data_IF_722804978839
#
_entry.id   IF_722804978839
#
_cell.length_a   1.000
_cell.length_b   1.000
_cell.length_c   1.000
_cell.angle_alpha   90.00
_cell.angle_beta   90.00
_cell.angle_gamma   90.00
#
_symmetry.space_group_name_H-M   'P 1'
#
loop_
_entity.id
_entity.type
_entity.pdbx_description
1 polymer ?
#
# COMPACT_ATOMS: atom_id res chain seq x y z
N UNK A 1 -55.05 -6.94 -40.20
CA UNK A 1 -54.45 -7.61 -39.76
C UNK A 1 -52.59 -6.72 -39.97
N UNK A 2 -52.31 -6.27 -39.47
CA UNK A 2 -50.90 -5.38 -39.74
C UNK A 2 -49.68 -5.89 -38.29
N UNK A 3 -48.82 -6.27 -38.81
CA UNK A 3 -47.93 -6.32 -37.80
C UNK A 3 -46.66 -5.98 -38.23
N UNK A 4 -46.20 -4.37 -38.54
CA UNK A 4 -44.85 -4.47 -38.50
C UNK A 4 -44.15 -4.47 -37.26
N UNK A 5 -42.78 -5.44 -37.55
CA UNK A 5 -41.60 -5.59 -36.40
C UNK A 5 -41.05 -4.66 -36.98
N UNK A 6 -40.79 -3.72 -36.06
CA UNK A 6 -39.38 -2.85 -36.11
C UNK A 6 -38.17 -3.26 -34.91
N UNK A 7 -37.29 -4.00 -35.57
CA UNK A 7 -35.94 -4.49 -35.50
C UNK A 7 -35.11 -3.01 -34.85
N UNK A 8 -35.22 -2.55 -33.97
CA UNK A 8 -34.36 -1.62 -33.14
C UNK A 8 -32.71 -2.16 -32.92
N UNK A 9 -32.03 -2.00 -33.83
CA UNK A 9 -30.00 -2.18 -33.88
C UNK A 9 -29.82 -1.00 -32.45
N UNK A 10 -29.48 -1.32 -31.32
CA UNK A 10 -28.67 -0.88 -30.24
C UNK A 10 -27.36 -1.26 -30.74
N UNK A 11 -26.62 0.13 -31.25
CA UNK A 11 -25.38 -0.23 -31.62
C UNK A 11 -25.21 0.05 -30.50
N UNK A 12 -24.00 -0.48 -29.73
CA UNK A 12 -23.56 -0.62 -28.33
C UNK A 12 -22.41 0.58 -28.65
N UNK A 13 -22.46 2.19 -28.40
CA UNK A 13 -21.13 2.48 -28.22
C UNK A 13 -20.08 2.09 -27.67
N UNK A 14 -19.33 1.29 -27.54
CA UNK A 14 -18.08 0.41 -26.99
C UNK A 14 -16.88 1.79 -27.20
N UNK A 15 -16.89 2.57 -25.76
CA UNK A 15 -16.02 3.82 -25.62
C UNK A 15 -14.87 2.30 -25.27
N UNK A 16 -14.12 2.59 -25.89
CA UNK A 16 -12.59 1.94 -25.53
C UNK A 16 -11.91 3.20 -24.86
N UNK A 17 -12.46 3.06 -23.65
CA UNK A 17 -11.63 3.95 -22.86
C UNK A 17 -10.21 3.88 -22.96
N UNK A 18 -9.75 4.82 -23.45
CA UNK A 18 -7.56 4.74 -23.81
C UNK A 18 -7.39 4.52 -22.45
N UNK A 19 -6.38 3.15 -22.19
CA UNK A 19 -5.77 3.31 -21.05
C UNK A 19 -5.22 4.52 -20.86
N UNK A 20 -5.42 5.55 -19.92
CA UNK A 20 -4.41 6.41 -19.54
C UNK A 20 -2.89 5.88 -19.36
N UNK A 21 -2.05 5.90 -20.41
CA UNK A 21 -0.77 5.93 -19.99
C UNK A 21 -0.68 6.84 -18.80
N UNK A 22 0.52 6.85 -17.67
CA UNK A 22 1.06 7.15 -16.40
C UNK A 22 2.04 7.51 -17.25
N UNK A 23 2.31 8.79 -16.83
CA UNK A 23 3.32 10.10 -17.42
C UNK A 23 4.42 10.57 -15.75
N UNK A 24 3.54 10.36 -14.79
CA UNK A 24 4.28 10.98 -13.72
C UNK A 24 3.91 10.24 -12.83
N UNK A 25 5.44 10.16 -12.32
CA UNK A 25 5.27 9.69 -10.35
C UNK A 25 5.49 10.87 -9.64
N UNK A 26 4.67 11.23 -8.85
CA UNK A 26 5.13 12.33 -7.47
C UNK A 26 5.38 11.08 -6.34
N UNK A 27 6.73 11.63 -5.94
CA UNK A 27 7.21 10.88 -4.53
C UNK A 27 7.13 11.08 -3.12
N UNK A 28 6.38 11.28 -2.30
CA UNK A 28 6.23 11.37 -0.93
C UNK A 28 7.34 10.69 -0.25
N UNK A 29 8.37 10.71 0.75
CA UNK A 29 8.96 9.55 1.61
C UNK A 29 10.20 10.31 2.52
N UNK A 30 10.63 9.45 3.16
CA UNK A 30 11.64 9.43 3.58
C UNK A 30 13.00 9.19 2.74
N UNK A 31 14.18 8.66 3.60
CA UNK A 31 15.48 8.77 3.41
C UNK A 31 15.47 7.47 2.40
N UNK A 32 14.69 6.12 2.02
CA UNK A 32 14.47 4.91 0.74
C UNK A 32 13.69 6.00 -0.20
N UNK A 33 13.14 6.92 -0.12
CA UNK A 33 13.07 7.89 -1.84
C UNK A 33 13.33 9.02 -1.64
N UNK A 34 14.12 9.68 -1.07
CA UNK A 34 15.63 10.66 -1.12
C UNK A 34 16.22 10.50 -2.51
N UNK A 35 16.41 11.47 -3.46
CA UNK A 35 17.04 11.42 -4.20
C UNK A 35 17.98 12.13 -5.01
N UNK A 36 18.08 13.19 -3.90
CA UNK A 36 19.30 13.84 -3.95
C UNK A 36 18.47 15.68 -3.22
N UNK A 37 17.13 15.53 -2.43
CA UNK A 37 17.24 16.72 -2.17
C UNK A 37 17.54 16.68 -0.61
N UNK A 38 18.07 15.70 0.29
CA UNK A 38 19.25 15.80 1.29
C UNK A 38 20.32 14.94 0.41
N UNK A 39 20.15 13.38 0.73
CA UNK A 39 21.42 12.59 -0.26
C UNK A 39 20.85 11.08 -0.48
N UNK A 40 20.98 10.78 -1.40
CA UNK A 40 20.51 9.45 -1.96
C UNK A 40 21.82 8.60 -0.52
N UNK A 41 20.86 7.65 0.52
CA UNK A 41 21.40 6.54 1.60
C UNK A 41 21.33 5.49 0.51
N UNK A 42 21.63 5.01 -0.63
CA UNK A 42 21.86 3.62 -1.06
C UNK A 42 23.38 3.86 -1.87
N UNK A 43 23.63 3.09 -2.23
CA UNK A 43 25.26 2.76 -3.45
C UNK A 43 24.74 2.91 -5.03
N UNK A 44 23.72 3.10 -5.19
CA UNK A 44 22.67 3.54 -6.51
C UNK A 44 21.65 4.19 -6.27
N UNK A 45 20.82 4.15 -7.23
CA UNK A 45 19.68 4.52 -7.42
C UNK A 45 18.53 4.05 -6.54
N UNK A 46 17.16 4.74 -5.94
CA UNK A 46 16.48 4.44 -5.22
C UNK A 46 15.14 3.62 -6.10
N UNK A 47 14.25 2.86 -5.79
CA UNK A 47 13.20 2.28 -6.19
C UNK A 47 12.51 3.55 -7.14
N UNK A 48 12.49 3.93 -6.68
CA UNK A 48 11.40 5.37 -7.73
C UNK A 48 11.92 5.67 -8.87
N UNK A 49 13.60 5.91 -8.96
CA UNK A 49 14.23 5.95 -10.29
C UNK A 49 14.26 4.69 -10.96
N UNK A 50 13.89 3.65 -10.52
CA UNK A 50 13.57 2.21 -11.55
C UNK A 50 12.24 1.79 -11.75
N UNK A 51 11.41 2.50 -10.68
CA UNK A 51 10.08 2.63 -11.27
C UNK A 51 9.72 3.67 -12.47
N UNK A 52 9.84 4.86 -12.29
CA UNK A 52 10.09 5.79 -13.28
C UNK A 52 10.49 5.35 -14.97
N UNK A 53 11.36 4.73 -14.68
CA UNK A 53 12.47 4.20 -15.69
C UNK A 53 11.25 3.33 -16.67
N UNK A 54 10.70 2.01 -15.69
CA UNK A 54 9.71 1.23 -15.70
C UNK A 54 8.54 1.86 -16.54
N UNK A 55 8.21 2.37 -15.63
CA UNK A 55 6.83 3.05 -16.17
C UNK A 55 6.80 4.06 -17.73
N UNK A 56 8.29 4.69 -17.86
CA UNK A 56 8.54 5.90 -18.74
C UNK A 56 7.85 6.90 -18.57
N UNK A 57 7.96 7.08 -16.94
CA UNK A 57 7.29 8.39 -16.19
C UNK A 57 8.40 9.17 -16.17
N UNK A 58 7.99 10.36 -15.76
CA UNK A 58 8.92 12.16 -14.97
C UNK A 58 8.97 11.79 -13.65
N UNK A 59 9.73 11.88 -12.88
CA UNK A 59 9.98 11.49 -11.79
C UNK A 59 10.13 12.92 -10.98
N UNK A 60 9.28 13.52 -9.54
CA UNK A 60 9.07 14.07 -9.22
C UNK A 60 9.13 13.93 -7.89
N UNK A 61 10.34 13.46 -6.73
CA UNK A 61 10.82 12.90 -5.69
C UNK A 61 10.55 14.86 -4.77
N UNK A 62 9.62 14.66 -3.41
CA UNK A 62 9.98 15.45 -2.80
C UNK A 62 10.17 14.66 -1.29
N UNK A 63 10.15 13.48 -1.51
CA UNK A 63 11.19 13.30 -0.28
C UNK A 63 12.25 13.38 0.16
N UNK A 64 12.27 13.46 1.90
CA UNK A 64 13.54 14.45 2.67
C UNK A 64 13.92 12.98 2.99
N UNK A 65 15.47 12.71 3.69
CA UNK A 65 16.34 11.79 4.30
C UNK A 65 15.60 12.48 5.80
N UNK A 66 15.43 11.33 6.71
CA UNK A 66 14.70 11.45 7.88
C UNK A 66 13.16 12.53 8.10
N UNK A 67 12.89 12.43 7.25
CA UNK A 67 11.37 12.88 7.30
C UNK A 67 10.25 11.73 8.14
N UNK A 68 9.44 12.44 9.32
CA UNK A 68 8.46 12.15 9.38
C UNK A 68 7.25 12.55 8.91
N UNK A 69 6.24 11.80 9.52
CA UNK A 69 4.69 12.00 9.13
C UNK A 69 4.40 13.83 9.11
N UNK A 70 4.51 13.91 10.64
CA UNK A 70 4.30 15.44 10.86
C UNK A 70 5.22 15.85 12.01
N UNK A 71 6.60 16.74 11.98
CA UNK A 71 7.62 17.13 13.31
C UNK A 71 6.75 17.93 14.16
N UNK A 72 5.38 18.40 14.02
CA UNK A 72 4.83 18.86 15.34
C UNK A 72 4.27 17.67 16.34
N UNK A 73 4.37 16.09 16.23
CA UNK A 73 4.19 15.31 16.58
C UNK A 73 5.38 14.81 17.67
N UNK A 74 6.87 15.49 17.35
CA UNK A 74 8.26 14.73 18.07
C UNK A 74 8.64 16.32 18.99
N UNK A 75 8.27 16.07 20.45
CA UNK A 75 9.11 17.24 20.83
C UNK A 75 10.54 16.80 21.28
N UNK A 76 11.26 15.88 20.40
CA UNK A 76 12.84 15.48 20.03
C UNK A 76 13.72 16.20 19.28
N UNK A 77 12.83 16.37 18.21
CA UNK A 77 13.09 17.61 17.02
C UNK A 77 13.56 18.75 17.49
N UNK A 78 14.55 19.54 17.40
CA UNK A 78 15.06 20.61 17.71
C UNK A 78 14.61 21.72 16.21
N UNK A 79 14.69 22.47 16.62
CA UNK A 79 14.21 23.76 15.52
C UNK A 79 15.37 23.97 13.97
N UNK A 80 16.35 23.30 14.60
CA UNK A 80 17.88 23.19 13.70
C UNK A 80 17.94 21.58 13.17
N UNK A 81 17.29 21.09 13.93
CA UNK A 81 17.30 19.57 13.04
C UNK A 81 16.23 19.17 12.36
N UNK A 82 15.34 20.03 12.28
CA UNK A 82 14.02 20.13 11.09
C UNK A 82 14.23 19.59 10.13
N UNK A 83 14.17 18.23 9.75
CA UNK A 83 13.94 17.60 7.99
C UNK A 83 12.52 18.00 7.99
N UNK A 84 12.23 18.32 6.58
CA UNK A 84 10.96 18.78 5.97
C UNK A 84 9.85 17.34 6.01
N UNK A 85 8.90 17.13 6.94
CA UNK A 85 7.75 16.30 6.80
C UNK A 85 7.01 16.00 5.81
N UNK A 86 6.47 14.71 5.60
CA UNK A 86 5.26 14.74 5.04
C UNK A 86 4.21 15.99 4.68
N UNK A 87 3.75 16.64 5.50
CA UNK A 87 3.27 17.56 5.59
C UNK A 87 3.51 19.16 4.87
N UNK A 88 4.83 19.10 5.10
CA UNK A 88 5.84 19.86 4.55
C UNK A 88 5.87 19.30 2.83
N UNK A 89 5.98 18.55 2.79
CA UNK A 89 6.52 17.79 1.20
C UNK A 89 5.00 18.22 0.05
N UNK A 90 3.69 17.67 0.49
CA UNK A 90 2.75 17.98 -0.06
C UNK A 90 2.31 19.14 -0.56
N UNK A 91 2.46 20.31 1.10
CA UNK A 91 2.39 21.85 0.27
C UNK A 91 3.12 22.33 -0.56
N UNK A 92 4.53 21.74 -0.33
CA UNK A 92 5.67 22.01 -1.18
C UNK A 92 5.04 21.49 -2.86
N UNK A 93 4.86 20.35 -3.17
CA UNK A 93 4.22 20.25 -4.30
C UNK A 93 2.92 20.65 -4.95
N UNK A 94 2.43 21.41 -3.91
CA UNK A 94 1.08 22.16 -4.43
C UNK A 94 1.24 23.17 -4.76
N UNK A 95 2.01 23.92 -3.99
CA UNK A 95 2.54 25.38 -4.40
C UNK A 95 3.43 25.60 -5.47
N UNK A 96 4.02 24.53 -5.88
CA UNK A 96 5.00 24.67 -7.21
C UNK A 96 3.58 24.29 -8.03
N UNK A 97 2.03 24.45 -7.84
CA UNK A 97 1.25 24.24 -9.57
C UNK A 97 1.82 23.72 -10.41
N UNK A 98 2.69 22.58 -10.57
CA UNK A 98 2.76 21.81 -11.50
C UNK A 98 1.59 21.80 -12.45
N UNK A 99 1.43 21.55 -13.60
CA UNK A 99 0.55 20.97 -14.88
C UNK A 99 0.84 19.78 -15.16
N UNK A 100 0.51 18.97 -13.79
CA UNK A 100 0.41 17.81 -14.08
C UNK A 100 -0.82 16.94 -14.00
N UNK A 101 -1.73 16.28 -15.25
CA UNK A 101 -2.69 15.56 -15.17
C UNK A 101 -3.02 15.01 -13.85
N UNK A 102 -4.08 14.65 -13.37
CA UNK A 102 -4.30 13.62 -12.09
C UNK A 102 -4.51 12.31 -12.48
N UNK A 103 -5.13 12.27 -14.01
CA UNK A 103 -5.22 11.23 -14.26
C UNK A 103 -3.84 10.85 -15.76
N UNK A 104 -3.30 10.95 -15.51
CA UNK A 104 -1.50 10.94 -15.75
C UNK A 104 -0.45 10.33 -14.33
N UNK A 105 -0.96 10.79 -13.39
CA UNK A 105 -0.19 10.76 -12.52
C UNK A 105 -0.12 9.60 -11.07
N UNK A 106 0.59 8.88 -10.57
CA UNK A 106 0.13 8.40 -9.49
C UNK A 106 1.26 9.00 -8.52
N UNK A 107 0.77 9.00 -7.73
CA UNK A 107 1.05 9.76 -6.18
C UNK A 107 1.84 8.47 -5.37
N UNK A 108 3.02 8.48 -4.42
CA UNK A 108 3.64 6.87 -3.58
C UNK A 108 4.15 8.10 -2.74
N UNK A 109 3.74 7.00 -1.51
CA UNK A 109 4.20 7.64 -0.06
C UNK A 109 4.71 6.10 0.58
N UNK A 110 5.94 6.76 1.01
CA UNK A 110 6.75 5.69 1.93
C UNK A 110 6.99 6.56 3.34
N UNK A 111 6.62 6.14 4.23
CA UNK A 111 7.25 6.78 5.59
C UNK A 111 6.62 6.01 6.69
N UNK A 112 7.22 5.83 7.94
CA UNK A 112 7.56 5.40 9.06
C UNK A 112 8.23 4.64 9.54
N UNK A 113 9.22 4.50 9.49
CA UNK A 113 10.65 4.16 10.13
C UNK A 113 11.17 5.31 10.79
N UNK A 114 11.35 6.73 10.20
CA UNK A 114 11.78 7.97 11.15
C UNK A 114 10.78 8.09 11.72
N UNK A 115 9.30 7.78 11.64
CA UNK A 115 8.50 7.79 12.82
C UNK A 115 8.55 7.26 14.28
N UNK A 116 8.66 5.58 13.71
CA UNK A 116 9.33 4.58 15.12
C UNK A 116 10.61 5.31 15.52
N UNK A 117 11.46 5.40 15.44
CA UNK A 117 12.57 6.29 15.49
C UNK A 117 12.54 7.10 16.56
N UNK A 118 12.31 8.54 16.33
CA UNK A 118 11.46 10.01 16.67
C UNK A 118 10.23 9.08 18.16
N UNK A 119 9.52 8.34 17.78
CA UNK A 119 8.75 8.36 19.00
C UNK A 119 9.65 7.61 19.96
N UNK A 120 10.62 6.60 19.62
CA UNK A 120 10.96 5.89 21.10
C UNK A 120 12.19 6.78 21.50
N UNK A 121 12.02 7.82 21.44
CA UNK A 121 13.22 9.10 21.76
C UNK A 121 12.37 9.48 23.13
N UNK A 122 11.13 9.22 22.99
CA UNK A 122 10.32 9.88 24.28
C UNK A 122 10.53 9.05 25.64
N UNK A 123 10.83 10.12 26.08
CA UNK A 123 11.50 9.22 27.84
C UNK A 123 9.97 8.89 28.85
N UNK A 124 9.62 7.61 28.73
CA UNK A 124 9.29 6.85 29.12
C UNK A 124 9.12 5.43 29.87
N UNK A 125 8.36 4.61 30.38
CA UNK A 125 8.17 3.31 30.55
C UNK A 125 7.18 2.19 29.52
N UNK A 126 6.50 3.30 29.08
CA UNK A 126 5.67 2.75 27.81
C UNK A 126 5.70 3.25 26.77
N UNK A 127 5.64 1.68 26.15
CA UNK A 127 5.78 2.13 24.40
C UNK A 127 4.59 2.69 23.57
N UNK A 128 5.29 3.61 23.04
CA UNK A 128 4.29 4.95 22.04
C UNK A 128 3.31 3.71 21.40
N UNK A 129 2.20 4.21 21.82
CA UNK A 129 0.91 4.39 20.73
C UNK A 129 1.31 4.64 19.21
N UNK A 130 1.59 3.54 18.31
CA UNK A 130 2.20 3.77 16.77
C UNK A 130 0.96 4.21 15.64
N UNK A 131 -0.07 4.19 16.44
CA UNK A 131 -1.62 4.35 15.42
C UNK A 131 -1.94 6.04 15.13
N UNK A 132 -0.90 6.82 15.94
CA UNK A 132 -0.89 8.51 15.73
C UNK A 132 0.20 8.32 14.48
N UNK A 133 1.01 7.74 13.92
CA UNK A 133 1.78 7.65 12.80
C UNK A 133 0.49 7.26 11.29
N UNK A 134 -0.34 6.26 11.51
CA UNK A 134 -1.04 5.57 10.77
C UNK A 134 -1.94 7.11 10.41
N UNK A 135 -2.92 7.31 11.58
CA UNK A 135 -3.62 8.69 11.70
C UNK A 135 -2.94 9.85 10.45
N UNK A 136 -1.65 9.97 11.35
CA UNK A 136 -1.53 11.13 10.08
C UNK A 136 -0.79 11.01 8.72
N UNK A 137 -0.75 9.66 8.12
CA UNK A 137 -0.43 9.09 7.39
C UNK A 137 -1.65 8.84 6.84
N UNK A 138 -2.92 8.31 6.82
CA UNK A 138 -4.22 8.49 6.54
C UNK A 138 -4.78 9.86 6.03
N UNK A 139 -4.60 10.59 7.24
CA UNK A 139 -5.41 11.99 7.31
C UNK A 139 -4.63 12.73 5.72
N UNK A 140 -3.73 12.78 5.69
CA UNK A 140 -2.58 13.14 4.85
C UNK A 140 -2.65 12.56 3.46
N UNK A 141 -2.97 11.29 3.04
CA UNK A 141 -3.46 11.10 1.85
C UNK A 141 -5.00 11.29 1.69
N UNK A 142 -5.97 11.21 2.45
CA UNK A 142 -7.32 11.68 2.22
C UNK A 142 -7.11 12.84 1.66
N UNK A 143 -6.57 13.95 2.56
CA UNK A 143 -6.22 15.24 1.84
C UNK A 143 -5.80 15.84 0.64
N UNK A 144 -4.57 14.66 0.52
CA UNK A 144 -4.18 15.28 -0.66
C UNK A 144 -4.81 14.36 -2.16
N UNK A 145 -5.65 13.35 -1.91
CA UNK A 145 -6.55 12.82 -2.38
C UNK A 145 -7.54 14.19 -3.24
N UNK A 146 -8.26 14.44 -2.37
CA UNK A 146 -9.19 15.93 -2.47
C UNK A 146 -8.72 17.13 -2.87
N UNK A 147 -7.47 17.71 -2.46
CA UNK A 147 -7.01 18.56 -3.29
C UNK A 147 -5.82 18.47 -4.55
N UNK A 148 -5.54 17.10 -4.50
CA UNK A 148 -4.80 16.89 -6.19
C UNK A 148 -5.57 16.37 -7.04
N UNK A 149 -6.84 16.13 -6.28
CA UNK A 149 -8.09 15.57 -7.63
C UNK A 149 -7.55 14.09 -8.35
N UNK A 150 -6.56 13.61 -7.60
CA UNK A 150 -6.05 12.26 -8.19
C UNK A 150 -7.12 10.78 -7.42
N UNK A 151 -7.08 9.85 -7.78
CA UNK A 151 -7.82 8.85 -7.47
C UNK A 151 -6.28 7.20 -7.65
N UNK A 152 -4.96 8.28 -7.79
CA UNK A 152 -4.02 6.45 -8.16
C UNK A 152 -2.94 6.97 -6.85
N UNK A 153 -2.52 5.94 -6.16
CA UNK A 153 -1.56 5.95 -4.54
C UNK A 153 -1.24 4.71 -4.92
N UNK A 154 0.20 4.91 -4.69
CA UNK A 154 0.88 3.75 -4.28
C UNK A 154 1.13 3.62 -2.83
N UNK A 155 1.22 3.00 -2.04
CA UNK A 155 1.60 3.41 -0.67
C UNK A 155 2.11 1.94 -0.20
N UNK A 156 4.06 2.00 0.57
CA UNK A 156 4.66 1.39 0.72
C UNK A 156 4.41 1.24 2.32
N UNK A 157 4.59 0.15 2.67
CA UNK A 157 4.65 -0.25 4.41
C UNK A 157 6.05 -0.23 4.77
N UNK A 158 6.15 -0.15 6.73
CA UNK A 158 7.32 0.31 6.91
C UNK A 158 7.89 -1.47 6.94
N UNK A 159 8.86 -1.47 6.36
CA UNK A 159 9.50 -3.08 6.57
C UNK A 159 9.65 -3.62 7.85
N UNK A 160 10.47 -4.62 8.58
CA UNK A 160 10.43 -5.74 9.23
C UNK A 160 11.23 -4.90 10.47
N UNK A 161 11.03 -3.93 10.75
CA UNK A 161 12.22 -3.52 11.94
C UNK A 161 13.45 -3.80 12.59
N UNK A 162 12.46 -4.54 13.76
CA UNK A 162 13.38 -5.60 13.90
C UNK A 162 14.52 -6.40 13.12
N UNK A 163 14.36 -6.57 11.97
CA UNK A 163 15.54 -7.15 11.14
C UNK A 163 16.35 -6.11 10.68
N UNK A 164 16.02 -4.79 11.02
CA UNK A 164 17.19 -3.78 10.35
C UNK A 164 18.59 -3.79 11.41
N UNK A 165 19.29 -3.66 10.65
CA UNK A 165 20.64 -3.90 11.42
C UNK A 165 20.99 -3.20 12.46
N UNK A 166 20.66 -1.90 12.40
CA UNK A 166 20.29 -1.13 13.52
C UNK A 166 19.94 -1.75 15.08
N UNK A 167 19.04 -2.12 15.04
CA UNK A 167 18.28 -2.76 15.79
C UNK A 167 18.27 -4.55 15.86
N UNK A 168 19.13 -4.92 15.16
CA UNK A 168 19.09 -6.74 14.63
C UNK A 168 19.66 -7.06 16.57
N UNK A 169 21.01 -6.39 16.37
CA UNK A 169 21.88 -6.64 18.43
C UNK A 169 21.42 -5.97 19.25
N UNK A 170 20.38 -5.28 19.45
CA UNK A 170 19.77 -4.16 20.69
C UNK A 170 18.31 -5.29 21.36
N UNK A 171 18.51 -4.51 22.76
CA UNK A 171 17.47 -5.16 23.11
C UNK A 171 15.91 -4.53 22.92
N UNK A 172 16.08 -4.27 22.00
CA UNK A 172 14.49 -3.34 21.75
C UNK A 172 14.22 -3.71 20.08
N UNK A 173 14.59 -4.77 19.33
CA UNK A 173 14.93 -5.33 18.30
C UNK A 173 12.89 -5.87 17.69
N UNK A 174 12.75 -6.61 19.36
CA UNK A 174 11.55 -7.31 19.37
C UNK A 174 10.44 -6.24 19.44
N UNK A 175 10.49 -4.94 19.89
CA UNK A 175 9.35 -4.11 20.04
C UNK A 175 9.72 -2.81 18.36
N UNK A 176 10.87 -2.87 18.01
CA UNK A 176 10.57 -2.34 17.01
C UNK A 176 9.85 -3.15 15.98
N UNK A 177 10.00 -4.86 16.16
CA UNK A 177 9.21 -5.73 15.00
C UNK A 177 7.91 -5.53 15.30
N UNK A 178 7.12 -5.49 16.78
CA UNK A 178 6.03 -5.20 16.96
C UNK A 178 5.32 -3.83 16.34
N UNK A 179 5.91 -2.82 16.47
CA UNK A 179 5.88 -1.27 15.84
C UNK A 179 5.62 -1.58 14.38
N UNK A 180 6.32 -2.42 13.58
CA UNK A 180 6.33 -2.42 12.14
C UNK A 180 5.12 -3.21 11.87
N UNK A 181 4.60 -4.02 12.74
CA UNK A 181 3.06 -5.02 12.64
C UNK A 181 2.26 -4.05 12.85
N UNK A 182 2.24 -3.41 13.92
CA UNK A 182 0.95 -2.46 14.23
C UNK A 182 0.68 -1.39 13.19
N UNK A 183 1.65 -0.58 12.67
CA UNK A 183 1.52 0.12 11.64
C UNK A 183 1.24 -0.22 10.87
N UNK A 184 1.87 -1.46 9.76
CA UNK A 184 1.00 -1.82 8.75
C UNK A 184 -0.22 -2.67 8.87
N UNK A 185 -0.62 -3.05 9.91
CA UNK A 185 -1.96 -3.41 10.12
C UNK A 185 -2.94 -2.79 9.89
N UNK A 186 -2.64 -1.22 11.03
CA UNK A 186 -3.40 -0.04 10.86
C UNK A 186 -3.36 0.68 9.45
N UNK A 187 -2.15 0.57 8.51
CA UNK A 187 -2.63 1.33 7.41
C UNK A 187 -2.99 0.18 6.29
N UNK A 188 -2.83 -0.98 6.28
CA UNK A 188 -3.93 -1.66 5.43
C UNK A 188 -5.04 -1.84 5.35
N UNK A 189 -5.72 -1.90 6.64
CA UNK A 189 -6.77 -2.03 7.01
C UNK A 189 -7.26 -0.24 6.19
N UNK A 190 -6.11 0.98 6.32
CA UNK A 190 -7.05 2.18 5.86
C UNK A 190 -7.31 2.17 4.38
N UNK A 191 -6.29 1.81 4.18
CA UNK A 191 -6.04 1.66 2.83
C UNK A 191 -7.02 0.89 1.86
N UNK A 192 -7.15 -0.34 2.22
CA UNK A 192 -8.44 -1.00 2.35
C UNK A 192 -9.83 -0.88 2.49
N UNK A 193 -9.88 -0.16 3.73
CA UNK A 193 -11.01 1.06 3.48
C UNK A 193 -11.74 1.59 2.90
N UNK A 194 -10.46 2.42 2.23
CA UNK A 194 -10.74 3.61 1.82
C UNK A 194 -10.89 3.27 -0.16
N UNK A 195 -10.06 2.30 -0.62
CA UNK A 195 -10.94 1.94 -1.52
C UNK A 195 -11.97 1.03 -1.96
N UNK A 196 -12.56 0.09 -1.05
CA UNK A 196 -13.83 -0.35 -0.78
C UNK A 196 -14.71 1.22 -0.85
N UNK A 197 -14.44 2.18 -0.12
CA UNK A 197 -15.34 3.35 -0.21
C UNK A 197 -15.37 4.18 -1.12
N UNK A 198 -14.84 4.21 -1.73
CA UNK A 198 -14.42 5.24 -3.06
C UNK A 198 -13.75 4.36 -4.47
N UNK A 199 -15.01 4.12 -5.02
CA UNK A 199 -14.97 3.46 -6.37
C UNK A 199 -14.20 3.62 -7.11
N UNK A 200 -13.89 5.14 -7.79
CA UNK A 200 -12.75 5.29 -8.55
C UNK A 200 -11.27 5.25 -8.38
N UNK A 201 -11.20 5.34 -6.58
CA UNK A 201 -9.97 5.14 -5.86
C UNK A 201 -9.09 3.87 -6.11
N UNK A 202 -7.89 4.02 -6.92
CA UNK A 202 -6.99 3.05 -6.91
C UNK A 202 -5.78 3.05 -6.12
N UNK A 203 -5.83 2.95 -5.19
CA UNK A 203 -4.50 2.66 -4.39
C UNK A 203 -3.63 1.33 -4.12
N UNK A 204 -2.89 1.25 -4.46
CA UNK A 204 -1.74 0.04 -5.04
C UNK A 204 -1.17 0.16 -3.41
N UNK A 205 -1.04 -1.32 -2.59
CA UNK A 205 -0.73 -1.11 -1.31
C UNK A 205 0.75 -2.45 -1.04
N UNK A 206 2.08 -1.41 -1.21
CA UNK A 206 2.95 -1.97 -1.40
C UNK A 206 3.68 -3.08 -0.03
N UNK A 207 3.54 -3.96 0.00
CA UNK A 207 4.22 -4.83 1.08
C UNK A 207 5.67 -5.33 1.30
N UNK A 208 6.50 -4.03 1.78
CA UNK A 208 7.74 -4.16 2.04
C UNK A 208 8.36 -5.03 2.98
N UNK A 209 7.28 -4.94 4.23
CA UNK A 209 7.06 -6.05 5.27
C UNK A 209 7.45 -7.55 5.14
N UNK A 210 6.81 -7.85 4.06
CA UNK A 210 6.71 -9.02 3.70
C UNK A 210 7.97 -9.60 2.69
N UNK A 211 8.41 -8.80 2.00
CA UNK A 211 9.01 -8.86 0.71
C UNK A 211 10.78 -8.90 1.19
N UNK A 212 10.85 -8.22 2.51
CA UNK A 212 12.29 -8.38 3.48
C UNK A 212 11.87 -9.42 4.49
N UNK A 213 11.02 -9.89 5.14
CA UNK A 213 10.67 -10.94 5.56
C UNK A 213 11.14 -12.51 4.53
N UNK A 214 10.72 -12.20 3.57
CA UNK A 214 10.47 -13.65 2.50
C UNK A 214 12.24 -13.51 1.70
N UNK A 215 12.95 -12.64 1.67
CA UNK A 215 14.28 -12.74 1.68
C UNK A 215 14.96 -13.19 2.67
N UNK A 216 14.58 -12.72 4.01
CA UNK A 216 15.29 -13.26 4.96
C UNK A 216 15.62 -14.94 5.33
N UNK A 217 14.17 -14.89 4.74
CA UNK A 217 13.87 -16.60 4.98
C UNK A 217 15.13 -17.13 4.02
N UNK A 218 14.61 -16.97 2.51
CA UNK A 218 15.24 -17.80 1.67
C UNK A 218 15.71 -16.55 0.39
N UNK A 219 17.02 -16.34 0.81
CA UNK A 219 17.66 -14.94 0.08
C UNK A 219 17.95 -15.25 -1.35
N UNK A 220 18.08 -16.77 -1.64
CA UNK A 220 18.67 -17.38 -2.79
C UNK A 220 17.74 -16.83 -4.04
N UNK A 221 16.62 -17.36 -3.30
CA UNK A 221 15.44 -17.01 -4.67
C UNK A 221 15.26 -15.39 -4.99
N UNK A 222 15.38 -14.78 -4.33
CA UNK A 222 15.49 -13.05 -4.97
C UNK A 222 16.53 -12.53 -5.07
N UNK A 223 17.91 -13.51 -5.71
CA UNK A 223 19.37 -13.59 -5.88
C UNK A 223 19.71 -12.38 -4.97
N UNK A 224 20.05 -12.78 -3.65
CA UNK A 224 20.15 -12.23 -2.54
C UNK A 224 21.17 -13.37 -1.62
N UNK A 225 22.53 -12.95 -1.10
CA UNK A 225 23.03 -13.77 0.03
C UNK A 225 22.99 -13.43 1.22
N UNK A 226 23.21 -12.48 1.46
CA UNK A 226 23.21 -11.59 3.44
C UNK A 226 22.03 -10.71 3.42
N UNK A 227 20.51 -11.32 4.03
CA UNK A 227 19.94 -10.18 4.19
C UNK A 227 19.89 -9.93 5.73
N UNK A 228 20.71 -9.96 6.41
CA UNK A 228 20.59 -9.65 8.05
C UNK A 228 21.85 -8.60 8.29
N UNK A 229 23.43 -8.41 7.50
CA UNK A 229 24.04 -7.74 7.79
C UNK A 229 24.19 -6.77 6.68
N UNK A 230 24.53 -5.03 6.66
CA UNK A 230 25.18 -4.09 6.39
C UNK A 230 26.61 -4.06 5.23
N UNK A 231 26.15 -4.05 3.93
CA UNK A 231 27.54 -4.24 3.51
C UNK A 231 28.62 -3.19 3.80
N UNK A 232 28.14 -2.04 4.06
CA UNK A 232 29.22 -1.18 4.92
C UNK A 232 30.06 -1.59 6.02
N UNK A 233 29.54 -2.38 6.63
CA UNK A 233 29.86 -3.22 8.40
C UNK A 233 30.63 -4.10 7.76
N UNK A 234 30.01 -4.88 7.05
CA UNK A 234 30.80 -6.40 6.33
C UNK A 234 31.71 -6.55 5.44
N UNK A 235 31.82 -5.61 4.83
CA UNK A 235 32.34 -5.72 3.24
C UNK A 235 32.95 -4.77 2.52
N UNK A 236 32.66 -3.38 2.61
CA UNK A 236 33.28 -2.20 2.31
C UNK A 236 34.78 -2.01 1.98
N UNK A 237 35.53 -2.19 3.42
CA UNK A 237 37.05 -1.70 3.48
C UNK A 237 37.83 -3.53 4.02
N UNK A 238 36.74 -4.61 3.29
CA UNK A 238 37.40 -5.64 3.83
C UNK A 238 37.83 -6.40 2.46
N UNK A 239 39.26 -6.69 2.19
CA UNK A 239 39.73 -7.17 1.10
C UNK A 239 39.08 -8.67 1.00
N UNK A 240 39.22 -9.36 2.23
CA UNK A 240 38.60 -11.19 2.33
C UNK A 240 36.89 -10.82 1.89
N UNK A 241 36.12 -9.79 1.40
CA UNK A 241 35.21 -10.19 1.09
C UNK A 241 34.71 -10.82 0.01
N UNK A 242 33.87 -11.79 -0.28
CA UNK A 242 33.47 -12.29 -1.62
C UNK A 242 32.38 -12.13 -1.92
N UNK A 243 31.86 -11.65 -1.66
CA UNK A 243 30.21 -10.99 -1.38
C UNK A 243 29.91 -9.48 -2.55
N UNK A 244 29.28 -9.51 -3.32
CA UNK A 244 28.91 -7.83 -3.69
C UNK A 244 28.07 -7.51 -2.81
N UNK A 245 28.00 -5.87 -3.40
CA UNK A 245 27.00 -5.21 -2.82
C UNK A 245 25.44 -5.31 -3.41
N UNK A 246 25.13 -6.39 -4.12
CA UNK A 246 24.48 -6.69 -5.13
C UNK A 246 23.86 -8.39 -4.24
N UNK A 247 24.64 -8.80 -3.32
CA UNK A 247 24.48 -9.87 -2.60
C UNK A 247 23.91 -9.13 -1.60
N UNK A 248 23.68 -7.92 -0.86
CA UNK A 248 23.46 -7.85 0.57
C UNK A 248 21.74 -6.98 0.16
N UNK A 249 20.93 -7.01 1.08
CA UNK A 249 19.87 -5.54 0.95
C UNK A 249 20.03 -4.73 1.42
N UNK A 250 20.13 -4.87 2.49
CA UNK A 250 20.88 -3.34 3.81
C UNK A 250 22.59 -2.86 2.79
N UNK A 251 22.51 -2.00 2.90
CA UNK A 251 23.92 -0.90 2.55
C UNK A 251 24.47 -0.61 3.40
N UNK A 252 24.10 0.00 4.50
CA UNK A 252 24.19 0.64 5.67
C UNK A 252 23.40 -0.06 6.73
N UNK A 253 23.24 0.25 8.28
CA UNK A 253 22.37 -0.23 8.97
C UNK A 253 20.65 0.08 9.28
N UNK A 254 20.72 0.61 8.50
CA UNK A 254 19.40 1.49 8.25
C UNK A 254 18.71 1.65 6.82
N UNK A 255 19.52 2.01 5.81
CA UNK A 255 18.95 1.57 4.50
C UNK A 255 19.52 0.58 3.42
N UNK A 256 18.72 0.45 2.77
CA UNK A 256 19.00 -0.67 1.51
C UNK A 256 19.55 -0.36 0.56
N UNK A 257 20.25 -1.40 -0.24
CA UNK A 257 21.14 -1.40 -1.30
C UNK A 257 20.41 -1.11 -2.88
N UNK A 258 21.02 -0.68 -3.64
CA UNK A 258 20.27 -0.39 -5.02
C UNK A 258 19.41 -1.59 -5.55
N UNK A 259 20.18 -2.91 -5.33
CA UNK A 259 19.75 -4.17 -6.04
C UNK A 259 18.49 -4.30 -4.93
N UNK A 260 18.29 -4.18 -3.42
CA UNK A 260 16.85 -4.30 -3.19
C UNK A 260 16.40 -3.15 -3.52
N UNK A 261 16.53 -1.52 -3.83
CA UNK A 261 15.16 -0.93 -4.72
C UNK A 261 14.55 -1.39 -5.95
N UNK A 262 15.88 -2.03 -6.80
CA UNK A 262 15.14 -2.25 -8.02
C UNK A 262 14.09 -3.37 -8.21
N UNK A 263 14.67 -4.28 -6.84
CA UNK A 263 13.62 -5.42 -6.67
C UNK A 263 12.23 -5.32 -6.32
N UNK A 264 12.04 -4.12 -5.15
CA UNK A 264 11.14 -2.84 -5.02
C UNK A 264 10.18 -2.57 -6.25
N UNK A 265 10.81 -1.82 -7.43
CA UNK A 265 10.32 -1.23 -8.47
C UNK A 265 10.26 -2.63 -9.27
N UNK A 266 10.46 -3.84 -9.38
CA UNK A 266 10.36 -5.05 -10.29
C UNK A 266 9.11 -5.57 -9.95
N UNK A 267 8.82 -5.57 -8.36
CA UNK A 267 7.47 -6.11 -7.67
C UNK A 267 6.55 -5.41 -8.14
N UNK A 268 6.83 -3.78 -8.10
CA UNK A 268 5.62 -3.21 -8.12
C UNK A 268 5.19 -3.18 -10.11
N UNK A 269 5.67 -3.16 -11.20
CA UNK A 269 6.21 -3.92 -12.14
C UNK A 269 5.59 -4.72 -12.75
N UNK A 270 6.26 -5.94 -11.79
CA UNK A 270 5.49 -7.35 -12.27
C UNK A 270 4.16 -7.77 -11.61
N UNK A 271 3.57 -6.75 -11.46
CA UNK A 271 1.96 -7.29 -10.81
C UNK A 271 1.48 -6.03 -11.26
N UNK A 272 1.69 -5.21 -12.59
CA UNK A 272 0.92 -4.58 -13.13
C UNK A 272 0.17 -3.15 -12.55
N UNK A 273 0.58 -3.21 -11.82
CA UNK A 273 0.30 -1.31 -10.83
C UNK A 273 0.31 -0.29 -12.15
N UNK A 274 -0.96 -0.06 -12.39
CA UNK A 274 -0.96 1.40 -13.13
C UNK A 274 -0.65 1.32 -14.63
N UNK A 275 0.65 0.37 -15.30
CA UNK A 275 1.10 -0.26 -16.30
C UNK A 275 1.65 -1.39 -16.34
N UNK A 276 1.43 -1.80 -18.23
CA UNK A 276 1.63 -2.88 -18.32
C UNK A 276 3.27 -3.75 -18.06
N UNK A 277 2.81 -4.80 -17.96
CA UNK A 277 3.95 -5.08 -17.52
C UNK A 277 5.52 -4.93 -18.58
N UNK A 278 6.56 -4.47 -18.00
CA UNK A 278 7.63 -4.15 -18.62
C UNK A 278 8.84 -5.19 -18.04
N UNK A 279 10.16 -5.65 -18.91
CA UNK A 279 11.08 -5.75 -18.45
C UNK A 279 12.18 -4.54 -17.93
N UNK A 280 12.36 -4.56 -16.55
CA UNK A 280 13.97 -3.77 -16.27
C UNK A 280 15.07 -4.02 -17.16
N UNK A 281 15.84 -3.95 -18.15
CA UNK A 281 16.60 -4.49 -18.79
C UNK A 281 17.97 -3.79 -18.44
N UNK A 282 18.97 -4.04 -18.85
CA UNK A 282 20.52 -3.33 -18.67
C UNK A 282 20.02 -2.11 -19.78
N UNK A 283 19.76 -1.89 -20.61
CA UNK A 283 19.77 -1.10 -21.99
C UNK A 283 18.67 -0.27 -21.74
N UNK A 284 17.82 -0.45 -20.97
CA UNK A 284 16.52 0.53 -20.38
C UNK A 284 17.20 1.15 -19.29
N UNK A 285 17.87 0.34 -18.05
CA UNK A 285 18.15 0.78 -16.78
C UNK A 285 19.49 2.27 -17.13
N UNK A 286 20.22 2.00 -17.92
CA UNK A 286 20.89 3.06 -18.59
C UNK A 286 20.55 4.69 -18.49
N UNK A 287 19.33 4.48 -18.72
CA UNK A 287 19.06 6.19 -18.84
C UNK A 287 18.58 6.51 -17.23
N UNK A 288 19.51 6.19 -16.51
CA UNK A 288 19.41 6.18 -15.05
C UNK A 288 21.02 6.64 -15.07
N UNK A 289 21.70 6.81 -15.89
CA UNK A 289 23.27 7.15 -16.28
C UNK A 289 23.11 8.69 -16.77
N UNK A 290 22.17 9.10 -17.42
CA UNK A 290 21.93 10.63 -17.68
C UNK A 290 21.45 11.28 -16.63
N UNK A 291 22.18 12.09 -16.17
CA UNK A 291 21.17 12.83 -14.68
C UNK A 291 20.65 13.96 -15.25
N UNK A 292 20.02 14.43 -16.25
CA UNK A 292 19.33 15.34 -17.54
C UNK A 292 17.98 14.51 -17.80
N UNK A 293 18.07 13.47 -17.58
CA UNK A 293 16.92 12.12 -17.98
C UNK A 293 15.33 12.28 -17.38
N UNK A 294 14.43 12.36 -18.00
CA UNK A 294 13.10 12.88 -17.21
C UNK A 294 12.49 11.79 -16.00
N UNK A 295 14.09 10.52 -15.53
CA UNK A 295 14.07 9.66 -14.32
C UNK A 295 14.85 10.30 -13.26
N UNK A 296 15.30 11.28 -13.24
CA UNK A 296 15.96 12.28 -12.09
C UNK A 296 14.95 13.03 -11.99
N UNK A 297 14.71 13.06 -10.70
CA UNK A 297 13.94 14.29 -9.78
C UNK A 297 14.89 15.34 -9.62
N UNK A 298 14.21 16.72 -10.27
CA UNK A 298 15.09 17.54 -9.40
C UNK A 298 15.15 18.03 -8.11
N UNK A 299 15.86 18.91 -7.44
CA UNK A 299 15.61 18.93 -6.35
C UNK A 299 14.77 19.95 -5.97
N UNK A 300 13.83 19.61 -4.50
CA UNK A 300 12.60 20.90 -4.12
C UNK A 300 13.50 21.64 -2.55
N UNK A 301 12.31 22.54 -2.88
CA UNK A 301 12.57 23.33 -1.21
C UNK A 301 11.22 23.08 -0.41
N UNK A 302 11.15 21.96 0.76
CA UNK A 302 9.93 22.09 1.11
C UNK A 302 10.13 22.98 2.66
N UNK A 303 9.19 23.96 2.41
CA UNK A 303 9.11 24.96 3.63
C UNK A 303 8.44 24.48 4.97
N UNK A 304 8.41 24.70 5.99
CA UNK A 304 7.32 24.24 7.02
C UNK A 304 5.88 24.63 6.52
N UNK A 305 4.85 23.76 6.38
CA UNK A 305 3.83 23.63 6.73
C UNK A 305 2.70 24.82 7.20
N UNK A 306 1.59 25.31 6.17
CA UNK A 306 0.73 26.30 7.00
C UNK A 306 -0.17 25.96 7.52
N UNK A 307 -0.83 24.74 6.71
CA UNK A 307 -2.11 24.03 6.92
C UNK A 307 -2.57 24.21 5.68
N UNK A 308 -2.29 24.07 4.40
CA UNK A 308 -3.01 24.66 3.35
C UNK A 308 -3.55 23.04 2.97
N UNK A 309 -3.03 22.22 3.19
CA UNK A 309 -3.39 21.04 2.44
C UNK A 309 -4.46 20.73 3.18
N UNK A 310 -4.38 21.18 4.54
CA UNK A 310 -5.88 20.28 5.37
C UNK A 310 -7.28 21.09 5.14
N UNK A 311 -6.64 22.30 4.98
CA UNK A 311 -7.64 23.55 5.08
C UNK A 311 -8.39 23.59 3.54
N UNK A 312 -7.80 22.77 2.23
CA UNK A 312 -8.33 22.99 1.11
C UNK A 312 -9.02 21.41 0.89
N UNK A 313 -8.21 20.48 1.80
CA UNK A 313 -9.22 19.52 2.05
C UNK A 313 -10.95 19.76 2.67
N UNK A 314 -10.60 20.55 3.83
CA UNK A 314 -11.93 20.71 4.21
C UNK A 314 -12.74 21.69 3.22
N UNK A 315 -12.04 22.59 2.61
CA UNK A 315 -12.78 23.04 1.37
C UNK A 315 -13.36 22.04 0.46
N UNK A 316 -12.89 21.13 -0.19
CA UNK A 316 -13.42 20.44 -0.82
C UNK A 316 -14.81 19.52 -0.39
N UNK A 317 -14.97 19.40 0.81
CA UNK A 317 -15.37 18.50 2.09
C UNK A 317 -16.89 19.48 1.92
N UNK A 318 -16.65 20.96 2.30
CA UNK A 318 -17.81 21.47 2.12
C UNK A 318 -18.87 21.98 0.79
N UNK A 319 -17.42 22.01 0.03
CA UNK A 319 -18.17 21.99 -1.87
C UNK A 319 -18.83 20.78 -2.46
N UNK A 320 -18.44 19.74 -1.85
CA UNK A 320 -18.91 18.84 -1.93
C UNK A 320 -20.26 18.83 -1.88
N UNK A 321 -20.51 18.67 -0.13
CA UNK A 321 -21.61 18.35 0.40
C UNK A 321 -22.97 19.71 0.46
N UNK A 322 -22.03 20.81 -0.09
CA UNK A 322 -23.21 21.96 -0.75
C UNK A 322 -23.90 21.42 -1.97
N UNK A 323 -23.17 21.00 -3.02
CA UNK A 323 -23.41 20.51 -4.14
C UNK A 323 -24.61 19.18 -3.91
N UNK A 324 -24.53 18.57 -3.06
CA UNK A 324 -25.72 17.58 -2.51
C UNK A 324 -26.92 17.60 -2.20
N UNK A 325 -26.85 18.78 -1.69
CA UNK A 325 -28.19 19.00 -1.33
C UNK A 325 -29.44 19.75 -2.75
N UNK A 326 -29.32 19.28 -3.85
CA UNK A 326 -30.07 19.52 -4.34
C UNK A 326 -31.62 18.28 -4.59
N UNK A 327 -32.55 18.08 -3.86
CA UNK A 327 -32.89 16.76 -3.86
C UNK A 327 -33.16 16.24 -5.27
N UNK A 328 -33.12 15.56 -6.25
CA UNK A 328 -33.65 15.13 -6.86
C UNK A 328 -34.52 13.51 -6.38
N UNK A 329 -35.32 13.85 -5.85
CA UNK A 329 -37.04 13.23 -5.85
C UNK A 329 -37.60 14.04 -4.89
N UNK A 330 -38.99 14.61 -5.25
CA UNK A 330 -40.16 14.90 -4.31
C UNK A 330 -40.47 13.37 -3.60
N UNK A 331 -41.41 13.47 -1.50
CA UNK A 331 -41.49 12.74 -1.25
C UNK A 331 -42.46 12.11 -1.67
N UNK A 332 -42.49 10.71 -1.80
CA UNK A 332 -43.24 9.75 -2.06
C UNK A 332 -44.36 9.84 -0.76
N UNK A 333 -45.65 10.25 -1.35
CA UNK A 333 -46.53 10.27 -0.63
C UNK A 333 -46.99 9.31 0.53
N UNK A 334 -47.42 9.22 1.34
CA UNK A 334 -48.06 8.04 2.42
C UNK A 334 -49.49 7.21 2.05
N UNK A 335 -49.40 6.39 1.30
CA UNK A 335 -50.62 5.86 0.75
C UNK A 335 -50.85 4.66 2.36
N UNK A 336 -51.58 5.66 3.53
CA UNK A 336 -52.32 4.92 4.63
C UNK A 336 -53.86 4.38 3.43
N UNK A 337 -54.04 3.07 3.20
CA UNK A 337 -55.10 2.50 3.15
C UNK A 337 -55.00 0.94 3.17
N UNK A 338 -55.79 0.43 4.48
CA UNK A 338 -56.26 -0.81 4.51
C UNK A 338 -56.04 -2.10 4.83
N UNK A 339 -55.93 -3.30 5.69
CA UNK A 339 -56.66 -4.53 5.46
C UNK A 339 -56.85 -4.44 6.99
N UNK A 340 -57.96 -5.26 7.46
CA UNK A 340 -58.82 -5.60 8.68
C UNK A 340 -58.27 -6.61 8.98
N UNK A 341 -58.18 -7.24 10.22
CA UNK A 341 -58.03 -8.46 10.88
C UNK A 341 -58.95 -9.33 11.00
N UNK A 342 -58.98 -10.43 10.22
CA UNK A 342 -59.90 -11.64 10.28
C UNK A 342 -59.03 -13.04 10.93
N UNK A 343 -59.53 -13.64 11.74
CA UNK A 343 -59.00 -14.80 12.60
C UNK A 343 -58.98 -16.16 11.71
N UNK A 344 -58.21 -17.00 12.33
CA UNK A 344 -58.14 -18.22 12.71
C UNK A 344 -58.16 -19.21 11.77
N UNK A 345 -56.91 -20.41 11.57
CA UNK A 345 -57.62 -21.55 12.26
C UNK A 345 -56.05 -22.53 12.12
N UNK A 346 -55.92 -22.96 13.21
CA UNK A 346 -54.26 -24.21 13.10
C UNK A 346 -55.34 -25.34 12.75
N UNK A 347 -54.69 -25.92 11.21
CA UNK A 347 -54.33 -27.54 11.45
C UNK A 347 -53.08 -27.76 11.20
N UNK A 348 -52.66 -29.07 11.61
CA UNK A 348 -51.35 -29.59 11.30
C UNK A 348 -51.44 -30.40 10.81
N UNK A 349 -50.61 -30.38 10.06
CA UNK A 349 -50.34 -31.12 8.21
C UNK A 349 -48.61 -31.66 8.92
N UNK A 350 -48.47 -33.26 9.12
CA UNK A 350 -47.16 -33.51 8.77
C UNK A 350 -46.03 -33.15 7.60
N UNK A 351 -45.14 -32.70 8.00
CA UNK A 351 -43.64 -33.76 7.33
C UNK A 351 -42.55 -33.01 8.26
N UNK A 352 -42.04 -33.46 9.38
CA UNK A 352 -41.01 -33.48 9.89
C UNK A 352 -39.69 -34.37 9.61
N UNK A 353 -39.48 -34.45 8.11
CA UNK A 353 -38.26 -35.15 7.62
C UNK A 353 -37.09 -34.85 7.53
N UNK A 354 -37.41 -33.54 6.93
CA UNK A 354 -35.86 -32.58 6.19
C UNK A 354 -35.23 -31.96 7.41
N UNK A 355 -35.63 -31.53 7.96
CA UNK A 355 -34.98 -30.82 9.55
C UNK A 355 -34.05 -31.67 10.15
N UNK A 356 -34.55 -32.90 10.88
CA UNK A 356 -33.61 -33.88 11.03
C UNK A 356 -32.35 -34.31 10.60
N UNK A 357 -32.15 -34.23 8.87
CA UNK A 357 -31.42 -34.35 8.06
C UNK A 357 -29.83 -33.72 7.98
N UNK A 358 -31.18 -32.06 8.04
CA UNK A 358 -29.80 -31.10 8.06
C UNK A 358 -29.53 -30.59 9.23
N UNK A 359 -29.92 -30.95 10.47
CA UNK A 359 -29.33 -30.59 11.55
C UNK A 359 -27.78 -31.78 11.70
N UNK A 360 -28.55 -32.82 11.38
CA UNK A 360 -27.31 -34.40 11.55
C UNK A 360 -26.17 -34.34 11.16
N UNK A 361 -26.10 -33.75 9.23
CA UNK A 361 -25.22 -33.31 8.73
C UNK A 361 -24.30 -32.16 8.80
N UNK A 362 -25.17 -31.03 9.85
CA UNK A 362 -23.96 -29.60 10.75
C UNK A 362 -23.74 -30.29 11.72
N UNK A 363 -24.29 -31.79 12.82
CA UNK A 363 -23.42 -31.86 13.51
C UNK A 363 -22.26 -32.85 12.83
N UNK A 364 -22.50 -33.46 12.12
CA UNK A 364 -20.70 -34.22 11.73
C UNK A 364 -20.34 -33.53 11.21
N UNK A 365 -20.63 -32.69 10.76
CA UNK A 365 -19.27 -31.39 10.15
C UNK A 365 -18.45 -30.82 11.04
N UNK A 366 -19.23 -30.54 12.78
CA UNK A 366 -18.55 -29.89 13.42
C UNK A 366 -18.21 -31.02 14.26
N UNK A 367 -18.27 -32.26 14.30
CA UNK A 367 -17.61 -33.26 14.89
C UNK A 367 -16.24 -33.25 14.10
N UNK A 368 -16.67 -33.58 12.94
CA UNK A 368 -15.49 -33.48 11.89
C UNK A 368 -14.30 -32.66 11.82
N UNK A 369 -14.52 -31.42 12.40
CA UNK A 369 -13.70 -30.46 12.45
C UNK A 369 -13.04 -30.61 14.23
N UNK A 370 -13.98 -30.87 14.83
CA UNK A 370 -13.29 -30.88 16.36
C UNK A 370 -11.99 -31.77 16.31
N UNK A 371 -12.47 -33.39 15.40
CA UNK A 371 -11.51 -34.27 15.55
C UNK A 371 -10.34 -34.03 14.43
N UNK A 372 -10.10 -32.73 13.66
CA UNK A 372 -9.35 -32.63 12.87
C UNK A 372 -8.17 -32.02 13.94
N UNK A 373 -8.94 -31.12 14.59
CA UNK A 373 -8.15 -29.61 15.21
C UNK A 373 -7.49 -31.11 16.64
N UNK A 374 -8.07 -32.05 17.08
CA UNK A 374 -7.86 -32.47 18.46
C UNK A 374 -6.74 -33.55 17.68
N UNK A 375 -7.17 -34.74 16.55
CA UNK A 375 -6.18 -35.61 15.83
C UNK A 375 -5.35 -35.18 15.14
N UNK A 376 -4.38 -34.48 14.64
CA UNK A 376 -4.21 -33.72 13.22
C UNK A 376 -2.99 -34.98 12.36
N UNK A 377 -2.77 -36.60 12.95
CA UNK A 377 -2.15 -37.70 12.30
C UNK A 377 -3.33 -38.95 12.41
N UNK A 378 -4.62 -38.45 11.92
CA UNK A 378 -5.39 -39.47 10.91
C UNK A 378 -5.33 -39.82 9.61
N UNK A 379 -4.82 -40.69 9.31
CA UNK A 379 -4.66 -40.89 7.74
C UNK A 379 -6.16 -40.67 7.38
N UNK A 380 -7.27 -40.51 7.23
CA UNK A 380 -7.96 -40.31 6.46
C UNK A 380 -8.03 -39.18 5.74
N UNK A 381 -7.45 -38.39 6.03
CA UNK A 381 -7.33 -36.88 5.49
C UNK A 381 -5.87 -36.57 4.39
N UNK A 382 -5.28 -37.37 4.15
CA UNK A 382 -3.62 -37.38 3.69
C UNK A 382 -4.35 -36.84 1.88
N UNK A 383 -5.02 -37.62 1.22
CA UNK A 383 -5.53 -37.34 -0.09
C UNK A 383 -5.85 -35.64 -0.02
N UNK A 384 -6.77 -35.25 0.60
CA UNK A 384 -7.07 -34.00 1.02
C UNK A 384 -6.04 -32.67 1.41
N UNK A 385 -4.83 -33.40 2.33
CA UNK A 385 -3.98 -32.15 2.14
C UNK A 385 -3.26 -32.62 0.65
N UNK A 386 -3.24 -33.59 0.54
CA UNK A 386 -2.40 -33.37 -1.41
C UNK A 386 -2.69 -32.69 -2.44
N UNK A 387 -4.40 -32.69 -1.98
CA UNK A 387 -5.06 -31.62 -2.87
C UNK A 387 -5.21 -30.20 -2.67
N UNK A 388 -5.53 -30.41 -1.24
CA UNK A 388 -5.48 -28.81 -0.94
C UNK A 388 -4.12 -28.59 -0.63
N UNK A 389 -3.09 -29.15 -1.08
CA UNK A 389 -1.59 -28.44 -1.34
C UNK A 389 -1.24 -28.40 -3.01
N UNK A 390 -1.96 -28.95 -3.67
CA UNK A 390 -1.98 -28.90 -4.97
C UNK A 390 -2.39 -27.78 -5.30
N UNK A 391 -3.90 -27.46 -4.96
CA UNK A 391 -4.65 -26.08 -4.61
C UNK A 391 -4.13 -24.65 -4.37
N UNK A 392 -3.47 -25.14 -3.23
CA UNK A 392 -2.51 -24.08 -2.98
C UNK A 392 -0.91 -23.74 -3.12
N UNK A 393 -1.12 -24.79 -4.35
CA UNK A 393 0.03 -24.56 -5.08
C UNK A 393 0.21 -23.39 -5.53
N UNK A 394 0.18 -22.53 -5.10
CA UNK A 394 0.88 -20.88 -5.53
C UNK A 394 0.98 -20.37 -4.05
N UNK A 395 1.76 -20.35 -3.74
CA UNK A 395 2.47 -19.50 -2.46
C UNK A 395 2.98 -18.22 -3.21
N UNK A 396 2.37 -17.34 -2.69
CA UNK A 396 2.44 -15.74 -3.49
C UNK A 396 3.37 -15.63 -2.32
N UNK A 397 4.79 -15.79 -2.60
CA UNK A 397 5.92 -15.45 -1.91
C UNK A 397 7.04 -14.10 -2.48
N UNK A 398 6.16 -12.78 -1.85
CA UNK A 398 6.91 -11.28 -2.19
C UNK A 398 6.70 -10.80 -3.63
N UNK A 399 5.23 -11.33 -4.13
CA UNK A 399 4.50 -10.72 -5.07
C UNK A 399 3.99 -9.74 -4.61
N UNK A 400 4.04 -8.55 -4.95
CA UNK A 400 3.19 -6.88 -4.47
C UNK A 400 1.53 -7.50 -5.24
N UNK A 401 0.71 -7.24 -4.42
CA UNK A 401 -0.88 -7.62 -4.62
C UNK A 401 -1.54 -6.04 -4.65
N UNK A 402 -2.08 -6.00 -5.93
CA UNK A 402 -2.70 -4.73 -6.18
C UNK A 402 -3.62 -4.50 -5.45
N UNK A 403 -4.02 -3.79 -4.48
CA UNK A 403 -5.44 -3.95 -3.37
C UNK A 403 -6.46 -3.49 -4.43
N UNK A 404 -6.77 -3.56 -5.40
CA UNK A 404 -7.85 -2.50 -6.00
C UNK A 404 -9.32 -3.10 -5.47
N UNK A 405 -10.16 -2.56 -6.03
CA UNK A 405 -11.79 -2.43 -5.74
C UNK A 405 -12.04 -3.72 -6.17
N UNK A 406 -12.15 -5.12 -5.33
CA UNK A 406 -12.37 -6.39 -6.02
C UNK A 406 -14.14 -6.68 -5.53
N UNK A 407 -15.17 -5.54 -6.12
CA UNK A 407 -16.38 -5.99 -6.22
C UNK A 407 -17.02 -5.50 -7.54
N UNK A 408 -16.38 -6.11 -8.24
CA UNK A 408 -17.08 -6.66 -9.85
C UNK A 408 -16.64 -7.52 -10.42
N UNK A 409 -16.65 -8.89 -10.05
CA UNK A 409 -16.84 -9.48 -10.80
C UNK A 409 -18.34 -10.95 -10.98
#
# INVERSE_FOLDING_TARGET
>A
MVAFSVLALFAGVVTTAAASSIKNLVVFGDSNSDVGNSQRWSNGPVWSEYLAVGWNASLYSFAYSGSVCDTGMYNSIAKEDRVPSLRDQLEAYYNLNLNLKPEETVYAFWFGVQDVFEMSKRHGRQEPDYKAITDCIGQQLRASRKVFLSDRYLVLNVPPLGQMPYYQESNVAANRSQASVDINRALEKDVGNLNKHHHALEMDYVDIHSLVSDISVDPTVFAFQNPNASYLDTCYDNAQCKLKESDYIWWDKTHFTTAFHKSIAKSIIEAESYTPKVTLTKEIEKQLDDPKSQFHSKTYAAPPFKGLMDDKAKQYDLEKSQTTIEPQQPPLEDDRADFETKDATLVPSKENGHAFVGLFVFVLVIVGIIVWIKFPTCSLFAWVRAKFAAVSGGRDRGKFTPVRNEDEA
#
